data_IF_279890248495
#
_entry.id   IF_279890248495
#
_cell.length_a   1.000
_cell.length_b   1.000
_cell.length_c   1.000
_cell.angle_alpha   90.00
_cell.angle_beta   90.00
_cell.angle_gamma   90.00
#
_symmetry.space_group_name_H-M   'P 1'
#
loop_
_entity.id
_entity.type
_entity.pdbx_description
1 polymer ?
#
# COMPACT_ATOMS: atom_id res chain seq x y z
N UNK A 1 13.09 19.68 -29.92
CA UNK A 1 12.87 18.76 -28.54
C UNK A 1 13.27 19.13 -27.23
N UNK A 2 12.12 18.94 -26.50
CA UNK A 2 11.70 19.91 -25.24
C UNK A 2 12.77 19.01 -24.25
N UNK A 3 14.08 19.85 -23.82
CA UNK A 3 14.87 19.38 -22.80
C UNK A 3 14.45 19.01 -21.79
N UNK A 4 14.57 17.43 -21.59
CA UNK A 4 13.76 16.66 -20.58
C UNK A 4 14.65 17.46 -19.57
N UNK A 5 13.97 17.58 -18.21
CA UNK A 5 13.91 18.35 -17.01
C UNK A 5 14.46 17.21 -15.90
N UNK A 6 16.03 17.44 -15.38
CA UNK A 6 16.76 16.69 -14.70
C UNK A 6 15.51 16.40 -13.09
N UNK A 7 15.37 15.57 -13.03
CA UNK A 7 14.30 15.68 -11.65
C UNK A 7 14.75 14.18 -10.52
N UNK A 8 14.89 14.01 -9.55
CA UNK A 8 15.01 13.42 -8.72
C UNK A 8 13.96 13.34 -7.80
N UNK A 9 13.93 11.68 -7.37
CA UNK A 9 12.69 11.12 -6.42
C UNK A 9 13.18 10.46 -5.55
N UNK A 10 13.09 11.35 -4.11
CA UNK A 10 13.31 10.51 -2.66
C UNK A 10 11.95 10.48 -1.92
N UNK A 11 12.53 8.62 -1.26
CA UNK A 11 11.26 8.59 -0.91
C UNK A 11 11.63 8.23 0.58
N UNK A 12 11.00 8.79 1.83
CA UNK A 12 11.02 8.67 3.41
C UNK A 12 10.11 7.25 3.57
N UNK A 13 11.23 5.93 3.42
CA UNK A 13 11.01 4.57 3.10
C UNK A 13 10.00 3.97 4.43
N UNK A 14 10.83 4.73 5.80
CA UNK A 14 10.05 4.26 7.01
C UNK A 14 8.69 4.28 6.76
N UNK A 15 8.33 5.59 6.41
CA UNK A 15 6.79 5.94 6.87
C UNK A 15 6.04 5.25 5.51
N UNK A 16 5.90 4.33 4.80
CA UNK A 16 5.56 3.58 3.54
C UNK A 16 5.66 2.33 3.50
N UNK A 17 6.58 1.77 4.43
CA UNK A 17 6.72 0.09 4.21
C UNK A 17 5.57 -0.78 4.23
N UNK A 18 3.98 -0.16 5.08
CA UNK A 18 2.72 -0.60 4.76
C UNK A 18 2.21 -0.49 3.65
N UNK A 19 2.79 0.31 2.74
CA UNK A 19 2.46 0.73 1.24
C UNK A 19 2.65 -0.53 0.15
N UNK A 20 2.11 -1.08 -0.89
CA UNK A 20 2.67 -1.86 -1.59
C UNK A 20 3.62 -1.28 -2.54
N UNK A 21 5.30 -1.80 -2.17
CA UNK A 21 6.08 -1.32 -2.80
C UNK A 21 6.28 -1.58 -4.35
N UNK A 22 5.57 -2.99 -4.87
CA UNK A 22 5.44 -2.62 -6.08
C UNK A 22 4.47 -1.64 -6.85
N UNK A 23 2.85 -1.19 -6.21
CA UNK A 23 2.70 -0.15 -6.81
C UNK A 23 2.85 0.74 -6.68
N UNK A 24 3.37 1.36 -5.43
CA UNK A 24 4.85 2.62 -5.04
C UNK A 24 5.32 3.02 -6.53
N UNK A 25 6.37 2.09 -6.92
CA UNK A 25 7.86 2.05 -7.80
C UNK A 25 7.05 1.97 -9.21
N UNK A 26 5.62 1.58 -9.19
CA UNK A 26 5.28 1.28 -10.78
C UNK A 26 4.66 2.88 -10.75
N UNK A 27 3.93 3.40 -10.14
CA UNK A 27 3.40 5.18 -9.80
C UNK A 27 4.41 5.79 -10.46
N UNK A 28 5.62 5.85 -9.47
CA UNK A 28 6.46 6.48 -9.63
C UNK A 28 7.23 6.19 -11.22
N UNK A 29 7.53 5.16 -11.63
CA UNK A 29 7.80 4.96 -13.15
C UNK A 29 7.13 5.30 -13.98
N UNK A 30 5.41 5.22 -14.04
CA UNK A 30 4.36 5.60 -14.80
C UNK A 30 4.69 7.33 -14.98
N UNK A 31 4.71 7.90 -13.71
CA UNK A 31 4.83 9.42 -13.44
C UNK A 31 6.17 10.34 -13.63
N UNK A 32 7.67 9.73 -13.69
CA UNK A 32 8.43 9.83 -13.62
C UNK A 32 9.50 9.46 -14.82
N UNK A 33 9.42 8.15 -14.97
CA UNK A 33 10.27 7.43 -15.85
C UNK A 33 11.38 7.24 -15.82
N UNK A 34 12.06 7.38 -16.18
CA UNK A 34 13.66 6.75 -15.75
C UNK A 34 14.46 7.51 -14.69
N UNK A 35 13.68 8.96 -13.83
CA UNK A 35 14.04 9.66 -13.27
C UNK A 35 15.11 8.60 -12.13
N UNK A 36 16.00 9.08 -11.27
CA UNK A 36 16.50 8.57 -10.50
C UNK A 36 15.84 8.45 -9.12
N UNK A 37 16.00 7.37 -8.64
CA UNK A 37 14.80 6.61 -7.25
C UNK A 37 15.49 6.70 -6.22
N UNK A 38 15.81 7.45 -5.20
CA UNK A 38 16.39 7.22 -3.70
C UNK A 38 15.35 6.60 -2.70
N UNK A 39 15.24 5.76 -2.15
CA UNK A 39 14.76 5.21 -1.11
C UNK A 39 15.65 5.33 0.25
N UNK A 40 15.20 6.71 1.05
CA UNK A 40 16.03 6.69 1.98
C UNK A 40 15.47 5.80 3.62
N UNK A 41 16.44 4.99 4.11
CA UNK A 41 16.06 3.69 4.84
C UNK A 41 17.23 3.76 6.46
N UNK A 42 16.25 3.98 7.64
CA UNK A 42 16.91 3.83 8.71
C UNK A 42 17.66 2.72 8.98
N UNK A 43 18.40 2.72 8.91
CA UNK A 43 18.85 0.81 9.13
C UNK A 43 18.76 0.56 10.71
N UNK A 44 18.38 0.87 11.55
CA UNK A 44 17.67 0.78 13.05
C UNK A 44 16.33 0.64 12.98
N UNK A 45 15.74 1.03 11.99
CA UNK A 45 14.00 1.00 11.94
C UNK A 45 14.08 -1.11 12.12
N UNK A 46 13.22 -1.20 13.05
CA UNK A 46 12.61 -2.48 12.89
C UNK A 46 12.36 -3.52 11.61
N UNK A 47 11.40 -2.61 11.45
CA UNK A 47 10.53 -3.13 9.95
C UNK A 47 11.44 -3.30 8.87
N UNK A 48 12.65 -2.49 8.76
CA UNK A 48 13.78 -2.37 7.66
C UNK A 48 14.33 -3.80 8.07
N UNK A 49 15.27 -3.59 9.27
CA UNK A 49 16.07 -5.22 10.14
C UNK A 49 15.27 -6.03 9.18
N UNK A 50 14.01 -6.36 9.73
CA UNK A 50 13.50 -7.52 9.23
C UNK A 50 12.67 -7.98 8.52
N UNK A 51 13.11 -6.94 7.12
CA UNK A 51 11.54 -6.78 5.73
C UNK A 51 13.11 -6.20 4.84
N UNK A 52 13.88 -6.20 5.39
CA UNK A 52 15.14 -5.74 3.57
C UNK A 52 15.10 -6.10 2.57
N UNK A 53 15.69 -7.50 2.88
CA UNK A 53 15.75 -8.42 2.06
C UNK A 53 14.62 -8.10 0.51
N UNK A 54 13.33 -8.50 1.21
CA UNK A 54 12.46 -8.63 0.52
C UNK A 54 12.03 -7.12 -0.19
N UNK A 55 12.23 -5.78 0.54
CA UNK A 55 12.08 -4.47 -0.04
C UNK A 55 13.06 -4.18 -1.05
N UNK A 56 14.44 -4.55 -1.11
CA UNK A 56 15.77 -4.92 -2.11
C UNK A 56 15.39 -5.86 -3.34
N UNK A 57 14.66 -6.88 -3.44
CA UNK A 57 13.92 -7.77 -4.39
C UNK A 57 13.18 -7.00 -5.25
N UNK A 58 12.16 -5.83 -4.51
CA UNK A 58 11.15 -5.75 -5.59
C UNK A 58 12.01 -4.11 -5.83
N UNK A 59 12.75 -2.86 -5.13
CA UNK A 59 13.10 -1.69 -5.24
C UNK A 59 14.31 -2.21 -6.72
N UNK A 60 15.14 -3.51 -6.65
CA UNK A 60 16.14 -3.83 -7.37
C UNK A 60 15.34 -3.65 -9.15
N UNK A 61 14.50 -4.44 -9.03
CA UNK A 61 13.67 -4.42 -10.59
C UNK A 61 13.33 -3.51 -10.96
N UNK A 62 12.90 -2.11 -10.05
CA UNK A 62 12.44 -0.53 -10.91
C UNK A 62 13.83 0.38 -10.66
N UNK A 63 15.11 -0.49 -10.26
CA UNK A 63 16.26 0.51 -10.76
C UNK A 63 16.27 1.52 -9.08
N UNK A 64 15.70 1.40 -8.03
CA UNK A 64 15.71 2.30 -7.07
C UNK A 64 17.43 2.09 -6.01
N UNK A 65 17.39 3.12 -5.91
CA UNK A 65 18.66 2.88 -5.52
C UNK A 65 18.01 3.16 -3.26
N UNK A 66 19.33 2.82 -2.79
CA UNK A 66 19.43 3.54 -1.34
C UNK A 66 20.23 4.19 -0.90
N UNK A 67 20.05 5.19 0.33
CA UNK A 67 20.36 5.85 0.93
C UNK A 67 19.95 5.30 2.31
N UNK A 68 21.10 5.19 3.17
CA UNK A 68 20.98 4.55 4.70
C UNK A 68 21.26 6.22 5.48
N UNK A 69 20.24 6.25 6.25
CA UNK A 69 20.12 7.82 7.21
C UNK A 69 19.12 7.47 8.17
N UNK A 70 19.27 7.76 9.13
CA UNK A 70 18.24 8.00 10.49
C UNK A 70 16.69 8.67 9.80
N UNK A 71 16.79 9.64 9.04
CA UNK A 71 15.68 10.38 8.35
C UNK A 71 15.91 10.97 7.12
N UNK A 72 14.80 11.35 6.72
CA UNK A 72 15.21 12.93 5.71
C UNK A 72 15.58 13.81 5.68
N UNK A 73 16.39 14.36 5.39
CA UNK A 73 17.18 15.51 6.10
C UNK A 73 17.57 16.57 4.70
N UNK A 74 17.91 17.85 5.31
CA UNK A 74 17.43 19.25 4.14
C UNK A 74 19.29 18.49 3.36
N UNK A 75 19.93 18.33 3.85
CA UNK A 75 21.37 18.14 3.93
C UNK A 75 21.55 16.73 2.56
N UNK A 76 21.18 15.86 3.46
CA UNK A 76 20.80 14.35 2.37
C UNK A 76 20.00 15.10 1.02
N UNK A 77 18.97 15.47 1.17
CA UNK A 77 17.96 16.18 -0.12
C UNK A 77 19.30 16.91 -1.08
N UNK A 78 19.64 18.09 -0.40
CA UNK A 78 20.82 18.97 -0.97
C UNK A 78 21.84 17.86 -2.16
N UNK A 79 22.38 17.16 -1.17
CA UNK A 79 23.30 15.86 -1.23
C UNK A 79 23.00 15.40 -2.78
N UNK A 80 21.81 14.65 -2.98
CA UNK A 80 21.09 14.03 -4.06
C UNK A 80 20.86 14.61 -5.24
N UNK A 81 20.08 16.15 -4.93
CA UNK A 81 20.35 17.00 -5.98
C UNK A 81 21.34 17.37 -6.72
N UNK A 82 22.68 17.37 -6.11
CA UNK A 82 23.73 17.85 -6.71
C UNK A 82 24.57 16.80 -7.37
N UNK A 83 24.00 15.73 -6.48
CA UNK A 83 24.98 14.50 -7.64
C UNK A 83 24.21 14.20 -8.63
N UNK A 84 23.01 14.33 -9.20
CA UNK A 84 22.17 14.10 -10.25
C UNK A 84 22.03 15.50 -11.43
N UNK A 85 22.55 16.37 -10.64
CA UNK A 85 22.61 17.84 -11.13
C UNK A 85 20.90 18.03 -11.25
N UNK A 86 20.11 17.76 -10.81
CA UNK A 86 18.68 17.52 -10.53
C UNK A 86 18.17 19.43 -10.44
N UNK A 87 17.20 19.39 -11.34
CA UNK A 87 16.72 21.07 -11.19
C UNK A 87 15.17 20.81 -10.60
N UNK A 88 14.80 19.42 -9.91
CA UNK A 88 13.42 19.65 -9.49
C UNK A 88 13.77 18.55 -8.59
N UNK A 89 13.03 18.45 -7.27
CA UNK A 89 13.11 17.12 -5.96
C UNK A 89 12.09 16.81 -6.09
N UNK A 90 11.66 15.51 -6.46
CA UNK A 90 9.88 15.01 -6.05
C UNK A 90 10.26 14.62 -4.41
N UNK A 91 9.42 14.59 -3.57
CA UNK A 91 9.69 13.92 -2.43
C UNK A 91 8.59 13.35 -1.55
N UNK A 92 8.69 12.50 -1.28
CA UNK A 92 7.92 11.22 -0.83
C UNK A 92 8.03 11.89 0.93
N UNK A 93 7.30 12.08 1.44
CA UNK A 93 7.65 12.15 3.39
C UNK A 93 6.90 12.81 4.18
N UNK A 94 6.63 12.02 5.41
CA UNK A 94 5.28 12.51 6.05
C UNK A 94 5.93 13.53 7.01
N UNK A 95 7.58 13.57 7.30
CA UNK A 95 7.66 15.02 8.14
C UNK A 95 7.62 16.37 7.04
N UNK A 96 6.44 17.07 8.21
CA UNK A 96 6.08 18.54 7.85
C UNK A 96 6.95 19.38 8.16
N UNK A 97 8.07 19.33 8.50
CA UNK A 97 9.35 20.07 8.84
C UNK A 97 10.09 20.10 8.04
N UNK A 98 10.49 19.17 6.88
CA UNK A 98 11.19 19.09 6.29
C UNK A 98 10.27 19.67 5.29
N UNK A 99 9.41 18.98 4.75
CA UNK A 99 8.66 19.44 3.62
C UNK A 99 8.62 20.85 3.70
N UNK A 100 8.09 21.84 4.68
CA UNK A 100 8.92 22.97 4.79
C UNK A 100 10.03 23.34 4.39
N UNK A 101 11.08 23.29 5.02
CA UNK A 101 12.53 23.27 4.60
C UNK A 101 12.56 22.88 3.57
N UNK A 102 12.67 22.30 2.83
CA UNK A 102 12.39 22.11 1.26
C UNK A 102 11.60 23.17 0.48
N UNK A 103 10.52 23.53 0.65
CA UNK A 103 9.86 25.08 0.23
C UNK A 103 10.47 26.02 0.48
N UNK A 104 11.29 26.32 1.66
CA UNK A 104 12.51 27.50 1.64
C UNK A 104 13.66 27.66 1.16
N UNK A 105 13.64 26.46 0.92
CA UNK A 105 15.25 26.33 1.16
C UNK A 105 16.37 25.66 0.03
N UNK A 106 15.29 24.46 -0.75
CA UNK A 106 15.85 23.92 -2.04
C UNK A 106 16.04 24.90 -2.99
N UNK A 107 17.75 24.09 -3.13
CA UNK A 107 18.12 24.91 -4.57
C UNK A 107 17.38 24.71 -5.64
N UNK A 108 16.74 22.77 -5.89
CA UNK A 108 15.99 22.56 -6.35
C UNK A 108 14.60 22.69 -6.55
N UNK A 109 13.47 23.04 -7.61
CA UNK A 109 12.08 23.03 -7.58
C UNK A 109 11.70 22.08 -7.18
N UNK A 110 10.68 21.98 -5.59
CA UNK A 110 10.29 21.24 -5.24
C UNK A 110 8.84 20.81 -5.78
N UNK A 111 8.99 19.13 -6.14
CA UNK A 111 7.10 18.30 -6.28
C UNK A 111 7.22 17.69 -5.18
N UNK A 112 5.89 17.67 -4.17
CA UNK A 112 5.65 17.05 -3.51
C UNK A 112 4.68 15.75 -3.21
N UNK A 113 5.15 14.54 -3.20
CA UNK A 113 4.05 13.38 -3.45
C UNK A 113 3.46 12.81 -2.28
N UNK A 114 1.64 13.11 -2.10
CA UNK A 114 1.08 12.69 -1.01
C UNK A 114 0.48 11.47 -1.50
N UNK A 115 1.03 10.84 -0.37
CA UNK A 115 1.30 9.18 -0.73
C UNK A 115 -0.04 8.90 0.43
N UNK A 116 -0.94 8.23 -0.06
CA UNK A 116 -2.27 7.45 1.02
C UNK A 116 -2.22 6.52 0.63
N UNK A 117 -2.35 5.12 1.88
CA UNK A 117 -2.35 3.85 2.17
C UNK A 117 -3.20 3.25 3.19
N UNK A 118 -3.86 2.26 3.08
CA UNK A 118 -4.38 1.84 4.18
C UNK A 118 -3.56 1.20 4.84
N UNK A 119 -3.30 1.40 6.53
CA UNK A 119 -2.99 0.63 7.05
C UNK A 119 -3.16 -0.34 7.66
N UNK A 120 -2.41 -1.34 8.68
CA UNK A 120 -2.41 -2.66 9.12
C UNK A 120 -4.10 -2.88 9.44
N UNK A 121 -4.95 -1.79 10.26
CA UNK A 121 -6.61 -1.90 10.30
C UNK A 121 -7.25 -1.76 9.39
N UNK A 122 -7.26 -1.18 8.17
CA UNK A 122 -7.54 -0.96 7.67
C UNK A 122 -8.11 0.75 7.16
N UNK A 123 -7.52 1.34 8.33
CA UNK A 123 -7.88 2.72 7.99
C UNK A 123 -6.97 3.38 7.50
N UNK A 124 -7.19 4.32 6.69
CA UNK A 124 -6.83 5.00 5.94
C UNK A 124 -5.18 6.07 6.61
N UNK A 125 -4.18 6.15 5.77
CA UNK A 125 -3.24 7.16 6.87
C UNK A 125 -3.77 8.28 6.35
N UNK A 126 -3.75 9.21 7.78
CA UNK A 126 -3.86 10.86 7.21
C UNK A 126 -2.65 11.44 7.23
N UNK A 127 -2.45 12.17 5.54
CA UNK A 127 -1.59 12.81 5.02
C UNK A 127 -0.78 13.53 6.31
N UNK A 128 0.07 14.59 6.44
CA UNK A 128 0.83 15.92 7.07
C UNK A 128 0.08 16.79 6.48
N UNK A 129 -0.70 17.77 7.34
CA UNK A 129 -1.51 18.81 6.49
C UNK A 129 -0.48 20.20 5.91
N UNK A 130 0.49 19.88 6.42
CA UNK A 130 1.51 21.01 5.35
C UNK A 130 1.26 20.52 4.16
N UNK A 131 0.79 19.47 3.53
CA UNK A 131 0.74 19.28 2.14
C UNK A 131 -0.83 20.15 1.25
N UNK A 132 -1.93 20.03 2.32
CA UNK A 132 -2.70 21.11 1.55
C UNK A 132 -2.08 22.54 1.95
N UNK A 133 -1.31 22.82 2.79
CA UNK A 133 -0.56 24.50 3.05
C UNK A 133 0.09 24.37 1.81
N UNK A 134 1.09 23.92 1.42
CA UNK A 134 1.81 23.62 0.40
C UNK A 134 0.79 24.05 -0.87
N UNK A 135 0.07 23.75 -1.21
CA UNK A 135 -0.80 23.13 -2.12
C UNK A 135 -1.63 24.81 -2.28
N UNK A 136 -2.05 25.34 -1.00
CA UNK A 136 -2.25 26.36 -1.32
C UNK A 136 -1.15 27.58 -1.53
N UNK A 137 -0.03 27.28 -1.06
CA UNK A 137 0.90 28.72 -1.93
C UNK A 137 1.27 28.27 -2.65
N UNK A 138 0.50 27.44 -3.89
CA UNK A 138 1.61 27.15 -5.43
C UNK A 138 1.84 26.06 -5.48
N UNK A 139 2.61 25.36 -4.49
CA UNK A 139 3.44 24.23 -4.90
C UNK A 139 2.67 22.98 -5.48
N UNK A 140 3.49 22.75 -6.61
CA UNK A 140 3.20 21.34 -6.93
C UNK A 140 3.00 19.59 -5.77
N UNK A 141 1.91 19.71 -5.85
CA UNK A 141 1.32 18.56 -5.15
C UNK A 141 0.60 17.44 -5.79
N UNK A 142 1.56 16.03 -5.66
CA UNK A 142 0.33 15.04 -6.37
C UNK A 142 0.17 14.17 -5.55
N UNK A 143 -1.17 14.16 -5.64
CA UNK A 143 -1.99 12.63 -4.66
C UNK A 143 -2.08 11.10 -5.34
N UNK A 144 -1.39 10.36 -4.58
CA UNK A 144 -1.67 8.71 -4.74
C UNK A 144 -2.13 8.15 -3.52
N UNK A 145 -3.06 7.60 -4.14
CA UNK A 145 -3.69 6.40 -3.15
C UNK A 145 -2.63 5.16 -3.66
N UNK A 146 -2.43 4.56 -2.88
CA UNK A 146 -1.75 2.89 -3.18
C UNK A 146 -2.87 2.01 -1.79
N UNK A 147 -2.83 0.79 -2.43
CA UNK A 147 -2.73 -0.34 -2.10
C UNK A 147 -2.11 -0.85 -1.02
N UNK A 148 -2.44 -1.07 0.13
CA UNK A 148 -1.74 -1.76 1.30
C UNK A 148 -0.72 -3.02 0.63
N UNK A 149 0.20 -3.66 1.68
CA UNK A 149 0.70 -4.91 1.29
C UNK A 149 0.13 -6.10 1.30
N UNK A 150 -1.25 -6.02 1.43
CA UNK A 150 -2.16 -7.20 1.98
C UNK A 150 -2.65 -7.14 0.54
N UNK A 151 -3.74 -6.34 -0.23
CA UNK A 151 -3.94 -5.58 -1.33
C UNK A 151 -3.29 -6.14 -2.23
N UNK A 152 -2.11 -5.74 -2.16
CA UNK A 152 -1.31 -5.26 -3.21
C UNK A 152 -1.06 -6.76 -3.27
N UNK A 153 -0.83 -7.60 -2.49
CA UNK A 153 -0.72 -8.93 -2.63
C UNK A 153 -1.31 -9.68 -2.95
N UNK A 154 -2.81 -9.75 -2.42
CA UNK A 154 -4.37 -10.39 -3.25
C UNK A 154 -4.25 -9.77 -4.83
N UNK A 155 -3.91 -8.47 -5.38
CA UNK A 155 -4.17 -8.09 -6.48
C UNK A 155 -3.08 -8.81 -7.17
N UNK A 156 -1.98 -9.40 -7.06
CA UNK A 156 -0.74 -10.16 -7.65
C UNK A 156 -1.44 -11.46 -7.71
N UNK A 157 -2.08 -12.20 -6.72
CA UNK A 157 -2.61 -13.03 -6.70
C UNK A 157 -3.88 -13.47 -7.44
N UNK A 158 -4.61 -12.47 -7.74
CA UNK A 158 -5.95 -12.51 -8.33
C UNK A 158 -6.70 -12.13 -9.60
N UNK A 159 -4.86 -12.05 -10.11
CA UNK A 159 -4.77 -11.14 -11.14
C UNK A 159 -5.34 -9.46 -11.43
N UNK A 160 -6.14 -8.75 -10.65
CA UNK A 160 -6.45 -7.70 -10.20
C UNK A 160 -4.86 -6.61 -10.69
N UNK A 161 -6.04 -5.16 -11.31
CA UNK A 161 -4.74 -4.62 -11.42
C UNK A 161 -4.41 -3.90 -9.84
N UNK A 162 -3.64 -2.99 -9.82
CA UNK A 162 -3.81 -2.07 -8.26
C UNK A 162 -5.26 -1.24 -8.53
N UNK A 163 -5.65 -0.63 -9.26
CA UNK A 163 -6.48 0.54 -9.16
C UNK A 163 -8.40 -0.62 -9.25
N UNK A 164 -8.63 -1.52 -9.87
CA UNK A 164 -9.50 -2.63 -9.44
C UNK A 164 -9.27 -3.03 -8.06
N UNK A 165 -8.33 -3.42 -7.46
CA UNK A 165 -8.13 -3.48 -5.92
C UNK A 165 -8.76 -2.45 -4.71
N UNK A 166 -8.22 -1.53 -5.50
CA UNK A 166 -8.79 0.32 -4.54
C UNK A 166 -10.39 0.80 -4.94
N UNK A 167 -10.94 0.20 -6.02
CA UNK A 167 -11.83 0.09 -6.40
C UNK A 167 -13.33 -0.74 -5.66
N UNK A 168 -12.55 -1.96 -5.75
CA UNK A 168 -13.06 -3.07 -5.29
C UNK A 168 -13.52 -2.92 -3.25
N UNK A 169 -12.59 -2.01 -2.84
CA UNK A 169 -12.63 -1.49 -1.22
C UNK A 169 -13.53 -0.11 -0.89
N UNK A 170 -13.77 0.89 -2.17
CA UNK A 170 -14.37 1.63 -1.98
C UNK A 170 -15.89 0.85 -2.08
N UNK A 171 -16.20 -0.07 -2.85
CA UNK A 171 -17.53 -0.74 -3.11
C UNK A 171 -17.95 -1.50 -2.03
N UNK A 172 -17.20 -2.01 -1.01
CA UNK A 172 -16.92 -3.03 -0.12
C UNK A 172 -18.44 -3.23 0.65
N UNK A 173 -18.93 -2.04 1.01
CA UNK A 173 -20.37 -2.25 1.59
C UNK A 173 -21.71 -3.07 0.80
N UNK A 174 -21.24 -3.11 -0.56
CA UNK A 174 -21.92 -3.85 -1.84
C UNK A 174 -21.51 -5.42 -1.94
N UNK A 175 -21.04 -5.33 -1.11
CA UNK A 175 -20.55 -7.15 -1.05
C UNK A 175 -19.90 -7.74 0.49
N UNK A 176 -20.53 -7.04 1.57
CA UNK A 176 -20.36 -6.95 2.86
C UNK A 176 -21.24 -8.52 3.21
N UNK A 177 -22.49 -8.57 2.63
CA UNK A 177 -23.55 -9.31 3.18
C UNK A 177 -23.60 -10.79 2.00
N UNK A 178 -22.56 -11.06 1.34
CA UNK A 178 -22.21 -11.96 0.42
C UNK A 178 -21.03 -12.21 0.86
N UNK A 179 -20.17 -11.47 1.59
CA UNK A 179 -18.42 -11.76 2.25
C UNK A 179 -19.35 -12.69 3.79
N UNK A 180 -20.06 -12.58 4.46
CA UNK A 180 -20.30 -13.03 5.73
C UNK A 180 -21.27 -14.32 5.39
N UNK A 181 -22.12 -14.29 4.21
CA UNK A 181 -22.62 -15.60 3.74
C UNK A 181 -21.48 -16.58 3.64
N UNK A 182 -20.58 -16.31 2.45
CA UNK A 182 -19.52 -16.96 1.86
C UNK A 182 -18.47 -17.63 3.60
N UNK A 183 -18.17 -16.57 4.49
CA UNK A 183 -17.33 -17.10 5.68
C UNK A 183 -18.13 -18.31 6.69
N UNK A 184 -19.65 -18.00 6.46
CA UNK A 184 -20.49 -18.68 7.52
C UNK A 184 -20.59 -20.44 6.63
N UNK A 185 -21.20 -19.99 5.27
CA UNK A 185 -21.58 -21.38 4.54
C UNK A 185 -20.72 -22.21 3.75
N UNK A 186 -19.37 -21.28 2.95
CA UNK A 186 -18.78 -22.04 2.47
C UNK A 186 -17.32 -22.53 2.60
N UNK A 187 -16.65 -21.10 3.22
CA UNK A 187 -15.57 -21.38 3.69
C UNK A 187 -15.23 -23.19 4.94
N UNK A 188 -16.74 -22.84 5.70
CA UNK A 188 -16.35 -24.93 6.94
C UNK A 188 -16.09 -25.60 5.91
N UNK A 189 -16.46 -25.77 4.67
CA UNK A 189 -16.92 -26.89 3.46
C UNK A 189 -15.77 -26.95 2.63
N UNK A 190 -14.66 -25.82 3.31
CA UNK A 190 -13.12 -26.14 2.26
C UNK A 190 -12.61 -26.73 3.42
N UNK A 191 -12.21 -28.44 2.97
CA UNK A 191 -10.96 -29.14 4.08
C UNK A 191 -9.56 -29.08 3.85
N UNK A 192 -9.75 -28.46 2.55
CA UNK A 192 -7.67 -28.95 2.43
C UNK A 192 -7.48 -27.23 1.81
N UNK A 193 -7.92 -27.59 0.37
CA UNK A 193 -8.21 -25.94 -0.39
C UNK A 193 -8.89 -26.36 -1.61
N UNK A 194 -9.07 -25.41 -2.39
CA UNK A 194 -10.10 -25.37 -3.63
C UNK A 194 -9.50 -24.38 -4.42
N UNK A 195 -9.73 -24.65 -5.54
CA UNK A 195 -9.61 -24.03 -6.93
C UNK A 195 -10.64 -22.58 -6.64
N UNK A 196 -10.27 -21.50 -7.31
CA UNK A 196 -11.35 -20.49 -7.55
C UNK A 196 -12.80 -20.82 -8.20
N UNK A 197 -12.53 -21.34 -9.22
CA UNK A 197 -13.42 -22.21 -10.07
C UNK A 197 -14.38 -23.15 -9.30
N UNK A 198 -13.84 -23.72 -8.44
CA UNK A 198 -14.17 -24.83 -7.42
C UNK A 198 -15.07 -24.00 -6.52
N UNK A 199 -14.54 -22.93 -6.06
CA UNK A 199 -15.19 -21.60 -4.76
C UNK A 199 -16.52 -20.94 -5.55
N UNK A 200 -16.49 -20.46 -6.51
CA UNK A 200 -17.78 -20.01 -7.28
C UNK A 200 -18.75 -21.04 -7.42
N UNK A 201 -18.75 -22.33 -8.22
CA UNK A 201 -19.39 -23.05 -7.66
C UNK A 201 -20.06 -23.31 -6.69
N UNK A 202 -19.16 -23.45 -5.53
CA UNK A 202 -19.88 -23.52 -4.28
C UNK A 202 -20.85 -22.26 -3.94
N UNK A 203 -20.35 -21.03 -4.04
CA UNK A 203 -21.11 -19.89 -3.81
C UNK A 203 -22.56 -20.02 -4.83
N UNK A 204 -22.63 -20.77 -5.79
CA UNK A 204 -23.27 -20.66 -6.98
C UNK A 204 -24.56 -21.99 -6.30
N UNK A 205 -24.00 -22.62 -5.87
CA UNK A 205 -24.86 -23.80 -4.48
C UNK A 205 -25.21 -23.26 -3.73
N UNK A 206 -24.58 -22.31 -2.85
CA UNK A 206 -25.21 -21.76 -1.65
C UNK A 206 -26.32 -20.41 -1.94
N UNK A 207 -26.20 -19.89 -3.18
CA UNK A 207 -27.03 -18.97 -3.79
C UNK A 207 -26.37 -17.47 -3.27
N UNK A 208 -24.93 -17.43 -3.26
CA UNK A 208 -24.39 -16.40 -2.78
C UNK A 208 -23.67 -15.37 -4.14
N UNK A 209 -24.57 -14.30 -4.20
CA UNK A 209 -23.86 -13.25 -5.46
C UNK A 209 -22.17 -13.00 -5.02
N UNK A 210 -21.65 -12.43 -5.74
CA UNK A 210 -20.51 -11.68 -6.12
C UNK A 210 -19.05 -12.99 -5.53
N UNK A 211 -18.62 -13.99 -5.49
CA UNK A 211 -18.18 -15.28 -5.27
C UNK A 211 -16.43 -14.38 -5.60
N UNK A 212 -16.55 -13.57 -6.34
CA UNK A 212 -14.82 -13.32 -6.81
C UNK A 212 -14.82 -11.90 -5.66
N UNK A 213 -15.40 -11.92 -5.28
CA UNK A 213 -15.23 -10.71 -4.50
C UNK A 213 -14.96 -10.92 -2.97
N UNK A 214 -16.26 -11.74 -2.59
CA UNK A 214 -16.07 -12.24 -1.76
C UNK A 214 -14.68 -13.43 -1.08
N UNK A 215 -14.51 -13.79 -2.08
CA UNK A 215 -12.53 -14.26 -2.09
C UNK A 215 -11.73 -13.02 -1.65
N UNK A 216 -12.05 -12.22 -2.75
CA UNK A 216 -10.79 -11.18 -2.10
C UNK A 216 -11.20 -10.50 -0.82
N UNK A 217 -12.28 -10.72 0.17
CA UNK A 217 -12.28 -9.80 1.23
C UNK A 217 -12.42 -10.89 2.03
N UNK A 218 -12.61 -12.14 2.26
CA UNK A 218 -11.86 -13.45 3.02
C UNK A 218 -10.22 -13.36 2.91
N UNK A 219 -9.86 -13.58 1.92
CA UNK A 219 -8.08 -12.98 1.60
C UNK A 219 -7.94 -11.67 2.60
N UNK A 220 -8.78 -10.72 2.58
CA UNK A 220 -7.90 -9.37 2.51
C UNK A 220 -8.16 -9.08 4.23
N UNK A 221 -8.99 -9.69 4.81
CA UNK A 221 -9.31 -9.72 6.31
C UNK A 221 -8.64 -10.97 7.53
N UNK A 222 -8.12 -11.62 5.96
CA UNK A 222 -7.43 -12.61 6.83
C UNK A 222 -8.18 -14.10 7.18
N UNK A 223 -9.43 -14.25 6.85
CA UNK A 223 -10.12 -15.59 6.77
C UNK A 223 -10.00 -16.52 6.32
N UNK A 224 -9.72 -16.39 5.10
CA UNK A 224 -9.04 -17.27 3.93
C UNK A 224 -7.82 -16.93 3.66
N UNK A 225 -7.19 -18.11 3.21
CA UNK A 225 -5.40 -18.26 2.55
C UNK A 225 -5.62 -18.07 1.25
N UNK A 226 -5.41 -17.41 0.84
CA UNK A 226 -5.34 -16.83 -0.98
C UNK A 226 -3.92 -17.29 -1.27
N UNK A 227 -3.68 -17.96 -2.62
CA UNK A 227 -2.63 -18.08 -3.37
C UNK A 227 -2.77 -18.47 -4.69
N UNK A 228 -1.76 -18.31 -5.53
CA UNK A 228 -2.01 -18.19 -7.05
C UNK A 228 -0.37 -19.31 -6.76
N UNK A 229 -0.70 -20.38 -7.56
CA UNK A 229 0.02 -21.64 -7.94
C UNK A 229 -0.30 -21.72 -9.38
N UNK A 230 1.43 -21.23 -10.15
CA UNK A 230 1.09 -21.45 -11.78
C UNK A 230 0.11 -21.11 -12.59
N UNK A 231 -0.36 -19.62 -11.92
CA UNK A 231 -2.01 -19.10 -12.64
C UNK A 231 -3.32 -19.12 -11.80
N UNK A 232 -3.49 -20.81 -11.12
CA UNK A 232 -4.53 -21.02 -10.96
C UNK A 232 -4.59 -20.65 -9.10
N UNK A 233 -5.60 -19.66 -9.08
CA UNK A 233 -5.61 -18.97 -7.69
C UNK A 233 -6.52 -20.38 -6.66
N UNK A 234 -5.96 -20.34 -5.78
CA UNK A 234 -6.65 -21.62 -4.54
C UNK A 234 -7.07 -21.19 -3.32
N UNK A 235 -7.59 -21.62 -2.39
CA UNK A 235 -8.34 -20.74 -1.57
C UNK A 235 -8.41 -21.67 -0.30
N UNK A 236 -7.44 -21.55 0.71
CA UNK A 236 -7.75 -22.96 1.84
C UNK A 236 -8.21 -21.99 3.11
N UNK A 237 -8.45 -22.55 4.04
CA UNK A 237 -8.98 -22.31 5.07
C UNK A 237 -7.94 -21.41 6.23
N UNK A 238 -7.86 -21.06 6.81
CA UNK A 238 -7.10 -20.24 8.19
C UNK A 238 -6.76 -21.18 9.04
N UNK A 239 -5.55 -21.56 9.65
CA UNK A 239 -5.06 -22.57 10.71
C UNK A 239 -5.32 -22.10 11.69
N UNK A 240 -5.84 -23.08 12.96
CA UNK A 240 -6.38 -22.40 14.30
C UNK A 240 -5.99 -21.31 14.75
N UNK A 241 -4.37 -21.24 14.79
CA UNK A 241 -3.68 -19.80 15.41
C UNK A 241 -3.81 -18.92 14.50
N UNK A 242 -4.54 -18.38 13.48
CA UNK A 242 -4.44 -17.19 13.26
C UNK A 242 -5.91 -17.10 13.18
N UNK A 243 -6.95 -17.56 12.99
CA UNK A 243 -8.36 -17.57 13.40
C UNK A 243 -8.35 -16.76 14.85
N UNK A 244 -7.46 -16.62 15.96
CA UNK A 244 -7.99 -16.37 17.26
C UNK A 244 -7.19 -14.96 16.95
N UNK A 245 -6.37 -14.62 16.42
CA UNK A 245 -5.71 -13.09 16.23
C UNK A 245 -7.10 -12.55 15.54
N UNK A 246 -7.38 -13.31 14.33
CA UNK A 246 -8.59 -12.32 13.86
C UNK A 246 -10.30 -12.06 14.47
N UNK A 247 -9.99 -13.26 15.49
CA UNK A 247 -11.35 -13.14 16.05
C UNK A 247 -11.15 -11.82 16.99
N UNK A 248 -9.77 -11.90 17.89
CA UNK A 248 -8.86 -10.63 18.81
C UNK A 248 -9.42 -9.40 18.40
N UNK A 249 -9.12 -9.13 17.00
CA UNK A 249 -8.61 -8.24 15.80
C UNK A 249 -10.44 -7.58 15.72
N UNK A 250 -11.29 -8.67 15.79
CA UNK A 250 -13.18 -8.68 15.47
C UNK A 250 -13.63 -7.83 16.85
N UNK A 251 -13.29 -8.42 17.85
CA UNK A 251 -14.13 -7.83 19.43
C UNK A 251 -13.32 -6.79 19.40
N UNK A 252 -11.82 -6.29 19.45
CA UNK A 252 -11.67 -4.49 19.76
C UNK A 252 -12.22 -4.32 18.29
N UNK A 253 -12.99 -4.04 17.38
CA UNK A 253 -13.65 -3.61 16.68
C UNK A 253 -15.13 -2.97 17.06
N UNK A 254 -15.61 -4.06 17.39
CA UNK A 254 -16.83 -3.53 17.73
C UNK A 254 -17.36 -3.72 19.14
N UNK A 255 -16.17 -3.05 20.46
CA UNK A 255 -15.71 -2.10 21.11
C UNK A 255 -15.25 -0.51 20.93
N UNK A 256 -14.59 -0.51 19.67
CA UNK A 256 -14.33 1.03 19.14
C UNK A 256 -15.93 1.42 19.14
N UNK A 257 -16.49 0.75 17.99
CA UNK A 257 -17.98 1.31 17.43
C UNK A 257 -18.90 1.59 18.54
N UNK A 258 -18.88 0.84 19.75
CA UNK A 258 -20.00 0.98 20.71
C UNK A 258 -19.68 2.38 21.92
N UNK A 259 -18.25 2.66 21.56
CA UNK A 259 -17.31 3.91 22.34
C UNK A 259 -17.80 5.21 22.16
N UNK A 260 -17.89 4.86 20.20
CA UNK A 260 -18.04 6.38 19.45
C UNK A 260 -19.49 6.63 19.50
N UNK A 261 -20.48 5.75 19.74
CA UNK A 261 -22.10 6.00 19.77
C UNK A 261 -22.40 6.59 21.02
N UNK A 262 -21.63 6.78 21.87
CA UNK A 262 -22.19 7.44 22.99
C UNK A 262 -21.60 8.46 23.59
N UNK A 263 -21.00 9.35 23.11
CA UNK A 263 -20.31 10.77 22.97
C UNK A 263 -21.17 11.58 22.38
#
# INVERSE_FOLDING_TARGET
MSKEIKKVVIIDAPNYFFADQGHLLEKIRESFGTSPVYFVVNPENKTWQQASQRFMKVWSRYNAMIKLSQNVDMDLVEEVIREKDAKKVVVGSNDGRLLWQIAERSVAKPVYLRITYKQKNGKWMRPPYVLEKLRNHGYTVIDWRLANRIEGALARMLLLSFDQVLELWEQREKFKRSVVLARERVLPKIDKEITLQGYIAMCERERISYAFETVYFLGLFGWANVQSRNGVVVISPVGKAKKEEVKQEEFVKEEEVMAEGQG
#
